data_IF_137548323474
#
_entry.id   IF_137548323474
#
_cell.length_a   1.000
_cell.length_b   1.000
_cell.length_c   1.000
_cell.angle_alpha   90.00
_cell.angle_beta   90.00
_cell.angle_gamma   90.00
#
_symmetry.space_group_name_H-M   'P 1'
#
loop_
_entity.id
_entity.type
_entity.pdbx_description
1 polymer ?
#
# COMPACT_ATOMS: atom_id res chain seq x y z
N UNK A 1 -21.19 -20.21 9.74
CA UNK A 1 -20.17 -18.71 9.20
C UNK A 1 -19.37 -18.96 10.38
N UNK A 2 -18.13 -19.21 10.05
CA UNK A 2 -16.67 -19.37 10.99
C UNK A 2 -15.53 -19.41 10.56
N UNK A 3 -15.23 -18.27 10.04
CA UNK A 3 -13.75 -18.39 9.41
C UNK A 3 -13.16 -17.06 9.84
N UNK A 4 -13.31 -16.24 10.62
CA UNK A 4 -13.02 -14.83 10.76
C UNK A 4 -11.49 -14.47 11.51
N UNK A 5 -11.05 -16.00 12.54
CA UNK A 5 -9.92 -15.92 12.99
C UNK A 5 -9.06 -16.86 13.10
N UNK A 6 -8.96 -17.66 11.51
CA UNK A 6 -7.55 -18.57 11.96
C UNK A 6 -6.20 -18.41 12.13
N UNK A 7 -6.09 -18.46 13.07
CA UNK A 7 -4.46 -17.66 13.86
C UNK A 7 -3.46 -18.53 12.54
N UNK A 8 -3.61 -17.31 11.64
CA UNK A 8 -2.16 -17.40 10.76
C UNK A 8 -1.19 -17.55 11.26
N UNK A 9 -0.25 -18.85 11.08
CA UNK A 9 1.24 -18.64 11.50
C UNK A 9 1.81 -17.31 11.30
N UNK A 10 2.88 -16.60 12.32
CA UNK A 10 3.58 -15.88 11.32
C UNK A 10 4.11 -16.19 10.31
N UNK A 11 4.69 -17.63 9.57
CA UNK A 11 4.93 -17.94 8.37
C UNK A 11 4.04 -17.84 7.17
N UNK A 12 2.53 -17.81 7.50
CA UNK A 12 1.75 -17.16 6.93
C UNK A 12 1.26 -15.72 6.24
N UNK A 13 2.08 -14.84 7.14
CA UNK A 13 1.31 -13.40 7.16
C UNK A 13 2.64 -12.97 6.51
N UNK A 14 3.83 -12.84 6.58
CA UNK A 14 4.67 -12.32 5.87
C UNK A 14 4.86 -12.41 4.05
N UNK A 15 4.60 -13.68 3.98
CA UNK A 15 4.41 -13.99 2.36
C UNK A 15 2.77 -13.16 1.70
N UNK A 16 1.75 -13.14 2.10
CA UNK A 16 1.20 -11.95 2.04
C UNK A 16 1.32 -10.79 2.20
N UNK A 17 2.01 -10.28 3.41
CA UNK A 17 2.45 -8.89 3.18
C UNK A 17 3.43 -8.69 2.23
N UNK A 18 4.26 -9.34 1.64
CA UNK A 18 5.28 -9.45 0.53
C UNK A 18 4.44 -8.91 -0.72
N UNK A 19 3.62 -10.21 -1.11
CA UNK A 19 2.93 -10.00 -2.09
C UNK A 19 2.27 -8.72 -2.30
N UNK A 20 1.61 -8.28 -1.38
CA UNK A 20 0.95 -7.50 -1.09
C UNK A 20 1.69 -6.12 -1.58
N UNK A 21 2.75 -5.70 -0.79
CA UNK A 21 3.77 -4.61 -1.17
C UNK A 21 3.95 -4.71 -2.59
N UNK A 22 4.81 -6.11 -3.30
CA UNK A 22 4.91 -6.23 -4.70
C UNK A 22 3.97 -6.14 -5.35
N UNK A 23 2.97 -6.70 -5.56
CA UNK A 23 1.84 -5.85 -6.57
C UNK A 23 1.33 -4.47 -6.48
N UNK A 24 1.42 -3.77 -4.81
CA UNK A 24 1.20 -2.71 -4.88
C UNK A 24 2.26 -1.76 -5.51
N UNK A 25 3.55 -1.89 -5.36
CA UNK A 25 4.62 -1.05 -5.75
C UNK A 25 4.82 -1.14 -7.24
N UNK A 26 5.07 -2.06 -7.68
CA UNK A 26 4.74 -2.75 -9.25
C UNK A 26 4.22 -2.73 -10.55
N UNK A 27 2.88 -2.93 -10.31
CA UNK A 27 1.49 -2.91 -10.58
C UNK A 27 1.13 -1.70 -11.07
N UNK A 28 0.90 -0.89 -9.99
CA UNK A 28 -0.06 0.39 -10.00
C UNK A 28 0.92 1.57 -10.09
N UNK A 29 1.67 1.79 -10.69
CA UNK A 29 2.73 2.85 -10.56
C UNK A 29 3.17 3.79 -9.72
N UNK A 30 2.78 3.03 -7.85
CA UNK A 30 2.41 3.20 -7.13
C UNK A 30 3.24 4.35 -6.36
N UNK A 31 4.56 4.27 -6.52
CA UNK A 31 5.16 5.80 -6.86
C UNK A 31 4.60 7.01 -6.75
N UNK A 32 4.46 6.90 -7.79
CA UNK A 32 3.53 8.18 -8.26
C UNK A 32 1.98 8.20 -7.37
N UNK A 33 1.23 7.14 -7.18
CA UNK A 33 -0.08 7.22 -6.34
C UNK A 33 -0.14 8.99 -5.51
N UNK A 34 0.88 8.83 -4.53
CA UNK A 34 0.71 9.68 -3.14
C UNK A 34 0.81 11.37 -4.42
N UNK A 35 1.23 11.44 -5.58
CA UNK A 35 1.27 12.82 -6.02
C UNK A 35 -0.59 12.82 -7.15
N UNK A 36 -0.89 11.74 -7.38
CA UNK A 36 -2.11 11.47 -8.20
C UNK A 36 -3.58 11.48 -6.78
N UNK A 37 -3.31 10.93 -5.45
CA UNK A 37 -4.42 10.77 -4.40
C UNK A 37 -4.37 12.68 -4.45
N UNK A 38 -3.28 13.52 -4.30
CA UNK A 38 -3.17 14.65 -3.75
C UNK A 38 -3.71 15.35 -4.84
N UNK A 39 -3.56 15.11 -6.27
CA UNK A 39 -4.58 16.10 -7.27
C UNK A 39 -6.08 15.73 -6.94
N UNK A 40 -6.42 14.57 -6.66
CA UNK A 40 -7.62 13.85 -6.70
C UNK A 40 -8.37 14.45 -5.35
N UNK A 41 -7.38 14.45 -4.42
CA UNK A 41 -8.09 15.31 -2.95
C UNK A 41 -8.25 16.97 -3.45
N UNK A 42 -7.24 17.28 -3.73
CA UNK A 42 -7.49 18.92 -4.02
C UNK A 42 -8.68 19.24 -5.21
N UNK A 43 -8.89 18.63 -5.97
CA UNK A 43 -10.58 18.86 -6.59
C UNK A 43 -11.57 18.20 -5.83
N UNK A 44 -11.35 17.07 -4.92
CA UNK A 44 -12.77 16.75 -4.24
C UNK A 44 -12.75 17.77 -3.13
N UNK A 45 -11.85 18.70 -2.67
CA UNK A 45 -12.25 20.00 -1.68
C UNK A 45 -12.58 20.94 -2.46
N UNK A 46 -13.12 21.00 -3.69
CA UNK A 46 -13.62 22.42 -4.56
C UNK A 46 -15.52 21.87 -4.59
N UNK A 47 -15.35 20.44 -4.38
CA UNK A 47 -17.37 20.02 -4.29
C UNK A 47 -17.71 20.34 -3.10
N UNK A 48 -19.38 19.79 -3.30
CA UNK A 48 -19.77 19.92 -1.91
C UNK A 48 -19.52 19.12 -0.76
N UNK A 49 -18.74 18.22 -1.08
CA UNK A 49 -17.59 17.28 -0.31
C UNK A 49 -16.91 17.78 0.14
N UNK A 50 -15.98 18.99 0.09
CA UNK A 50 -15.25 19.33 0.80
C UNK A 50 -15.23 19.86 2.26
N UNK A 51 -16.15 20.28 2.63
CA UNK A 51 -16.60 20.51 4.07
C UNK A 51 -16.31 19.19 4.90
N UNK A 52 -17.04 18.18 4.80
CA UNK A 52 -16.73 16.91 5.27
C UNK A 52 -15.70 16.86 6.16
N UNK A 53 -15.88 16.85 7.26
CA UNK A 53 -14.61 16.61 7.91
C UNK A 53 -14.04 15.28 8.10
N UNK A 54 -15.06 14.31 8.27
CA UNK A 54 -14.51 13.04 7.99
C UNK A 54 -14.06 12.63 7.44
N UNK A 55 -14.11 12.77 5.91
CA UNK A 55 -13.62 12.67 4.81
C UNK A 55 -12.11 13.13 4.49
N UNK A 56 -12.28 14.70 5.00
CA UNK A 56 -10.87 15.22 5.15
C UNK A 56 -10.29 14.38 5.98
N UNK A 57 -10.39 14.01 6.89
CA UNK A 57 -9.46 13.11 8.24
C UNK A 57 -8.97 12.06 7.35
N UNK A 58 -9.79 11.19 6.62
CA UNK A 58 -9.76 9.82 5.46
C UNK A 58 -8.43 10.12 4.64
N UNK A 59 -9.30 11.50 4.25
CA UNK A 59 -7.76 11.98 2.68
C UNK A 59 -6.39 12.09 3.27
N UNK A 60 -6.55 12.51 4.55
CA UNK A 60 -4.90 13.20 5.00
C UNK A 60 -4.34 11.52 5.59
N UNK A 61 -5.39 10.92 6.25
CA UNK A 61 -4.62 9.48 6.70
C UNK A 61 -4.07 8.70 5.20
N UNK A 62 -4.93 8.90 4.34
CA UNK A 62 -4.73 8.08 2.88
C UNK A 62 -3.32 8.62 2.22
N UNK A 63 -3.16 10.14 2.38
CA UNK A 63 -1.99 10.78 1.90
C UNK A 63 -0.60 10.33 2.72
N UNK A 64 -0.67 10.24 3.58
CA UNK A 64 0.45 9.99 4.68
C UNK A 64 0.51 8.64 4.41
N UNK A 65 -0.09 7.90 4.44
CA UNK A 65 -0.03 6.36 4.31
C UNK A 65 0.78 6.15 3.31
N UNK A 66 0.24 6.99 2.28
CA UNK A 66 1.13 6.08 0.68
C UNK A 66 2.64 7.32 0.77
N UNK A 67 2.48 8.49 1.77
CA UNK A 67 3.88 9.54 1.34
C UNK A 67 4.92 8.07 2.22
N UNK A 68 4.73 8.00 3.37
CA UNK A 68 5.13 7.05 4.26
C UNK A 68 5.82 5.89 3.69
N UNK A 69 4.75 5.32 2.71
CA UNK A 69 5.44 4.05 2.15
C UNK A 69 6.40 4.31 0.87
N UNK A 70 6.27 5.23 0.02
CA UNK A 70 6.96 6.06 -0.89
C UNK A 70 7.85 6.32 -0.57
N UNK A 71 8.18 7.13 0.48
CA UNK A 71 9.44 7.43 1.31
C UNK A 71 10.14 6.13 1.92
N UNK A 72 9.76 5.04 2.49
CA UNK A 72 10.06 3.85 3.27
C UNK A 72 10.81 3.08 1.71
N UNK A 73 10.26 2.53 0.95
CA UNK A 73 10.48 2.24 -0.19
C UNK A 73 11.56 2.72 -1.54
N UNK A 74 11.54 4.43 -0.92
CA UNK A 74 12.93 5.29 -2.36
C UNK A 74 14.18 4.66 -1.20
N UNK A 75 14.81 4.22 -0.29
CA UNK A 75 15.84 3.45 0.29
C UNK A 75 16.64 2.49 -0.37
N UNK A 76 15.48 1.94 -1.57
CA UNK A 76 15.92 0.12 -1.91
C UNK A 76 15.54 0.96 -3.75
N UNK A 77 16.56 0.74 -4.17
CA UNK A 77 16.64 0.06 -6.13
C UNK A 77 15.42 -1.10 -6.16
N UNK A 78 14.23 -0.61 -7.22
CA UNK A 78 13.74 -1.70 -7.63
C UNK A 78 13.58 -3.18 -7.55
N UNK A 79 15.35 -3.41 -8.02
CA UNK A 79 16.00 -4.83 -8.26
C UNK A 79 16.23 -5.05 -6.57
N UNK A 80 16.28 -4.72 -5.69
CA UNK A 80 16.49 -5.23 -4.74
C UNK A 80 15.23 -5.11 -3.75
N UNK A 81 14.19 -4.52 -3.95
CA UNK A 81 12.35 -4.41 -3.58
C UNK A 81 11.99 -5.81 -4.16
N UNK A 82 11.96 -5.94 -6.28
CA UNK A 82 11.55 -7.11 -6.46
C UNK A 82 12.61 -8.41 -5.76
N UNK A 83 13.80 -8.41 -5.24
CA UNK A 83 14.45 -9.63 -4.94
C UNK A 83 13.70 -9.89 -3.80
N UNK A 84 13.89 -8.80 -2.63
CA UNK A 84 13.07 -9.23 -1.37
C UNK A 84 11.73 -9.85 -1.77
N UNK A 85 10.89 -9.02 -2.98
CA UNK A 85 8.98 -9.94 -3.32
C UNK A 85 9.68 -11.63 -3.65
N UNK A 86 10.68 -11.17 -4.57
CA UNK A 86 10.64 -12.88 -5.06
C UNK A 86 11.37 -14.14 -4.72
N UNK A 87 11.97 -13.64 -3.01
CA UNK A 87 12.50 -14.44 -2.32
C UNK A 87 11.63 -15.48 -1.50
N UNK A 88 10.06 -14.46 -1.17
CA UNK A 88 9.15 -14.94 -0.72
C UNK A 88 7.81 -16.30 -1.51
N UNK A 89 8.00 -15.82 -2.73
CA UNK A 89 7.12 -16.73 -3.91
C UNK A 89 7.93 -17.88 -3.88
N UNK A 90 8.98 -18.04 -3.98
CA UNK A 90 10.37 -19.30 -4.05
C UNK A 90 9.84 -20.15 -2.82
N UNK A 91 9.59 -19.62 -1.56
CA UNK A 91 9.35 -20.30 -0.20
C UNK A 91 8.02 -21.61 -0.35
N UNK A 92 7.09 -20.83 -0.95
CA UNK A 92 5.83 -22.00 -1.70
C UNK A 92 5.96 -22.72 -2.54
N UNK A 93 7.48 -23.18 -3.47
CA UNK A 93 7.59 -24.31 -3.85
C UNK A 93 8.23 -25.45 -3.76
N UNK A 94 8.66 -25.06 -2.74
CA UNK A 94 9.23 -26.51 -1.62
C UNK A 94 8.99 -27.19 -0.56
#
# INVERSE_FOLDING_TARGET
MQKENQKTSHHDVMPSVVNFVSDLWFEGDFKEQPLYLQEIFELMLTTEFGDDRDLRLKMLSCLRTSRNLAETLSAFSDKQIIKACSNVVVAKAV
#
